data_IF_659469013864
#
_entry.id   IF_659469013864
#
_cell.length_a   1.000
_cell.length_b   1.000
_cell.length_c   1.000
_cell.angle_alpha   90.00
_cell.angle_beta   90.00
_cell.angle_gamma   90.00
#
_symmetry.space_group_name_H-M   'P 1'
#
loop_
_entity.id
_entity.type
_entity.pdbx_description
1 polymer ?
#
# COMPACT_ATOMS: atom_id res chain seq x y z
N UNK A 1 -10.80 11.91 -34.04
CA UNK A 1 -11.39 11.57 -32.46
C UNK A 1 -10.55 11.53 -31.38
N UNK A 2 -10.08 12.13 -30.17
CA UNK A 2 -9.80 11.43 -29.43
C UNK A 2 -10.57 10.38 -28.30
N UNK A 3 -10.36 9.40 -28.35
CA UNK A 3 -10.48 8.37 -27.43
C UNK A 3 -10.99 8.55 -26.06
N UNK A 4 -12.40 8.45 -25.51
CA UNK A 4 -13.24 8.92 -24.75
C UNK A 4 -12.22 8.15 -23.28
N UNK A 5 -12.08 8.93 -22.26
CA UNK A 5 -11.38 8.09 -21.29
C UNK A 5 -12.31 7.08 -20.51
N UNK A 6 -11.86 5.96 -20.78
CA UNK A 6 -12.41 4.73 -19.71
C UNK A 6 -11.96 5.16 -17.91
N UNK A 7 -12.73 5.52 -17.32
CA UNK A 7 -13.10 5.44 -15.94
C UNK A 7 -12.89 4.09 -15.14
N UNK A 8 -12.20 4.04 -13.88
CA UNK A 8 -12.23 2.64 -13.21
C UNK A 8 -12.90 3.01 -11.68
N UNK A 9 -13.96 2.17 -11.41
CA UNK A 9 -14.25 2.34 -10.15
C UNK A 9 -13.11 1.51 -9.50
N UNK A 10 -13.36 1.90 -7.75
CA UNK A 10 -12.43 1.27 -6.83
C UNK A 10 -13.15 1.55 -5.58
N UNK A 11 -14.28 2.32 -5.70
CA UNK A 11 -15.45 2.14 -4.23
C UNK A 11 -15.10 1.34 -3.29
N UNK A 12 -14.71 -0.43 -3.43
CA UNK A 12 -14.66 -0.81 -2.55
C UNK A 12 -13.57 -0.57 -1.93
N UNK A 13 -12.42 -0.78 -2.48
CA UNK A 13 -10.71 -0.45 -1.94
C UNK A 13 -10.87 0.88 -1.33
N UNK A 14 -11.75 1.89 -1.41
CA UNK A 14 -11.90 2.95 -0.31
C UNK A 14 -12.73 2.44 0.55
N UNK A 15 -13.60 1.88 0.73
CA UNK A 15 -14.43 1.67 2.21
C UNK A 15 -13.60 0.08 2.64
N UNK A 16 -12.64 -0.78 1.92
CA UNK A 16 -11.76 -1.28 2.80
C UNK A 16 -10.93 -0.89 3.12
N UNK A 17 -10.31 0.15 2.99
CA UNK A 17 -9.44 1.13 3.25
C UNK A 17 -9.94 1.68 4.09
N UNK A 18 -10.72 2.39 4.37
CA UNK A 18 -11.51 3.28 5.26
C UNK A 18 -10.54 3.06 6.63
N UNK A 19 -10.64 4.23 7.22
CA UNK A 19 -9.45 4.53 8.65
C UNK A 19 -8.01 4.18 8.44
N UNK A 20 -7.89 3.41 7.78
CA UNK A 20 -6.07 3.04 7.42
C UNK A 20 -5.20 4.45 6.65
N UNK A 21 -4.89 4.96 7.70
CA UNK A 21 -3.97 6.29 6.82
C UNK A 21 -2.69 6.02 6.45
N UNK A 22 -2.04 4.62 6.80
CA UNK A 22 -0.51 4.35 6.06
C UNK A 22 -0.47 3.27 5.77
N UNK A 23 0.33 2.86 4.52
CA UNK A 23 0.65 1.61 4.06
C UNK A 23 1.26 0.15 4.76
N UNK A 24 1.79 1.04 6.17
CA UNK A 24 1.79 0.23 7.73
C UNK A 24 0.91 -0.91 7.94
N UNK A 25 -0.53 -0.59 8.10
CA UNK A 25 -1.27 -1.28 8.36
C UNK A 25 -1.79 -2.59 7.28
N UNK A 26 -0.96 -2.62 6.14
CA UNK A 26 -1.22 -3.66 4.79
C UNK A 26 -0.64 -4.90 5.51
N UNK A 27 -1.30 -5.96 5.60
CA UNK A 27 -0.34 -7.03 5.31
C UNK A 27 0.96 -7.49 4.56
N UNK A 28 1.81 -8.12 5.24
CA UNK A 28 3.15 -8.65 3.72
C UNK A 28 2.42 -8.55 2.52
N UNK A 29 1.14 -9.61 2.19
CA UNK A 29 0.59 -9.95 0.96
C UNK A 29 -0.16 -8.66 0.38
N UNK A 30 -0.67 -8.04 1.14
CA UNK A 30 -1.07 -6.65 0.90
C UNK A 30 0.16 -5.68 0.21
N UNK A 31 1.04 -5.76 0.75
CA UNK A 31 2.10 -5.13 0.61
C UNK A 31 3.14 -5.69 -0.52
N UNK A 32 3.20 -6.66 -0.80
CA UNK A 32 3.68 -7.72 -1.81
C UNK A 32 2.69 -8.02 -3.13
N UNK A 33 1.27 -7.22 -3.00
CA UNK A 33 0.55 -6.95 -4.57
C UNK A 33 1.16 -5.88 -4.63
N UNK A 34 0.90 -5.08 -3.99
CA UNK A 34 1.27 -3.07 -4.41
C UNK A 34 2.67 -4.00 -4.92
N UNK A 35 4.03 -4.31 -3.91
CA UNK A 35 5.00 -3.49 -5.03
C UNK A 35 4.70 -4.87 -6.25
N UNK A 36 4.86 -6.19 -6.38
CA UNK A 36 4.70 -6.57 -7.48
C UNK A 36 4.35 -6.22 -8.51
N UNK A 37 2.96 -5.47 -8.89
CA UNK A 37 2.32 -4.92 -9.18
C UNK A 37 2.87 -3.48 -9.98
N UNK A 38 3.10 -2.60 -9.34
CA UNK A 38 4.34 -1.50 -9.25
C UNK A 38 5.72 -1.99 -10.07
N UNK A 39 6.23 -3.28 -9.54
CA UNK A 39 7.45 -3.81 -10.40
C UNK A 39 7.00 -4.09 -11.62
N UNK A 40 6.26 -4.81 -11.99
CA UNK A 40 5.48 -4.85 -13.09
C UNK A 40 5.22 -4.03 -14.30
N UNK A 41 4.39 -2.89 -13.65
CA UNK A 41 3.81 -2.06 -14.44
C UNK A 41 5.54 -0.92 -15.07
N UNK A 42 6.38 -1.02 -14.20
CA UNK A 42 7.45 0.11 -14.32
C UNK A 42 8.54 -0.68 -14.43
N UNK A 43 8.54 -1.93 -15.24
CA UNK A 43 9.55 -2.58 -15.71
C UNK A 43 10.51 -2.21 -16.27
N UNK A 44 10.56 -1.51 -17.10
CA UNK A 44 11.57 -0.53 -17.76
C UNK A 44 11.61 0.55 -17.08
N UNK A 45 11.46 0.55 -16.19
CA UNK A 45 11.47 2.71 -15.10
C UNK A 45 12.92 2.50 -14.62
N UNK A 46 13.67 3.20 -14.66
CA UNK A 46 14.56 3.12 -13.99
C UNK A 46 14.42 3.89 -12.49
N UNK A 47 13.48 4.35 -12.30
CA UNK A 47 12.69 4.99 -11.05
C UNK A 47 11.29 4.52 -10.79
N UNK A 48 10.92 3.38 -10.02
CA UNK A 48 9.90 2.99 -9.54
C UNK A 48 9.29 4.01 -8.46
N UNK A 49 7.99 4.18 -8.39
CA UNK A 49 7.00 4.92 -7.62
C UNK A 49 6.55 4.54 -6.23
N UNK A 50 6.98 5.27 -5.30
CA UNK A 50 7.24 4.55 -4.40
C UNK A 50 5.36 3.92 -3.74
N UNK A 51 5.64 2.67 -3.22
CA UNK A 51 4.60 1.84 -2.27
C UNK A 51 3.22 2.72 -1.74
N UNK A 52 3.89 3.59 -0.60
CA UNK A 52 3.34 4.20 -0.17
C UNK A 52 2.28 5.38 -1.06
N UNK A 53 2.87 6.28 -1.72
CA UNK A 53 2.66 6.96 -2.80
C UNK A 53 1.29 6.34 -3.73
N UNK A 54 1.38 4.84 -4.47
CA UNK A 54 0.35 4.60 -4.78
C UNK A 54 -0.89 3.65 -3.62
N UNK A 55 -0.19 3.96 -2.56
CA UNK A 55 -1.05 3.23 -1.65
C UNK A 55 -2.19 4.15 -1.31
N UNK A 56 -1.39 5.28 -1.42
CA UNK A 56 -2.47 6.78 -1.00
C UNK A 56 -3.42 6.84 -1.77
N UNK A 57 -3.11 7.16 -3.50
CA UNK A 57 -4.06 7.21 -4.29
C UNK A 57 -5.18 6.06 -4.31
N UNK A 58 -4.71 5.13 -4.12
CA UNK A 58 -5.73 3.53 -4.08
C UNK A 58 -6.66 4.02 -2.87
N UNK A 59 -6.33 4.10 -2.02
CA UNK A 59 -6.80 4.82 -0.84
C UNK A 59 -7.95 5.90 -1.05
N UNK A 60 -7.42 7.08 -1.66
CA UNK A 60 -8.26 8.23 -1.90
C UNK A 60 -9.36 8.31 -2.63
N UNK A 61 -9.22 7.63 -3.67
CA UNK A 61 -9.71 7.68 -5.12
C UNK A 61 -11.41 6.53 -5.14
N UNK A 62 -12.42 7.03 -4.92
CA UNK A 62 -13.39 6.13 -5.33
C UNK A 62 -13.64 5.98 -7.06
N UNK A 63 -13.02 6.90 -7.97
CA UNK A 63 -12.60 6.59 -9.24
C UNK A 63 -11.51 6.83 -9.67
N UNK A 64 -10.70 5.94 -10.39
CA UNK A 64 -9.70 5.89 -11.37
C UNK A 64 -9.83 6.66 -12.81
N UNK A 65 -9.15 7.75 -12.60
CA UNK A 65 -9.49 8.86 -13.82
C UNK A 65 -8.45 9.59 -13.67
N UNK A 66 -7.88 10.09 -15.31
CA UNK A 66 -6.47 10.86 -15.22
C UNK A 66 -7.10 12.75 -14.09
N UNK A 67 -8.42 12.42 -14.41
CA UNK A 67 -8.50 14.37 -13.44
C UNK A 67 -8.44 14.12 -12.34
N UNK A 68 -8.88 12.67 -11.31
CA UNK A 68 -8.44 12.23 -9.73
C UNK A 68 -7.35 11.94 -9.23
N UNK A 69 -6.49 10.97 -10.24
CA UNK A 69 -5.19 11.44 -10.12
C UNK A 69 -4.64 12.02 -10.01
N UNK A 70 -4.50 13.32 -11.24
CA UNK A 70 -3.81 14.67 -11.73
C UNK A 70 -4.23 15.19 -9.61
N UNK A 71 -5.44 15.22 -9.83
CA UNK A 71 -5.98 15.85 -8.59
C UNK A 71 -5.05 15.27 -6.80
N UNK A 72 -5.35 14.71 -6.73
CA UNK A 72 -4.71 13.88 -5.26
C UNK A 72 -3.00 14.13 -5.70
N UNK A 73 -2.26 14.02 -6.49
CA UNK A 73 -1.08 14.34 -7.06
C UNK A 73 -0.91 15.52 -6.91
N UNK A 74 -1.88 16.81 -7.25
CA UNK A 74 -1.40 17.97 -6.87
C UNK A 74 -1.33 18.55 -5.66
N UNK A 75 -2.16 18.17 -5.16
CA UNK A 75 -2.57 18.54 -3.32
C UNK A 75 -1.29 17.41 -2.92
N UNK A 76 -0.98 16.56 -3.08
CA UNK A 76 0.49 16.18 -2.52
C UNK A 76 1.52 16.99 -3.07
N UNK A 77 1.77 17.66 -4.07
CA UNK A 77 3.06 18.58 -5.01
C UNK A 77 3.02 19.48 -3.96
N UNK A 78 1.58 20.08 -4.14
CA UNK A 78 1.39 21.45 -3.09
C UNK A 78 1.98 21.47 -1.60
N UNK A 79 1.61 20.16 -1.33
CA UNK A 79 2.23 20.03 0.30
C UNK A 79 3.53 19.24 0.27
N UNK A 80 3.92 19.34 -1.01
CA UNK A 80 5.76 18.78 -0.61
C UNK A 80 6.66 20.17 -1.43
N UNK A 81 5.84 21.03 -1.86
CA UNK A 81 6.40 22.30 -2.50
C UNK A 81 7.42 22.05 -3.97
N UNK A 82 6.76 20.77 -4.69
CA UNK A 82 7.51 20.06 -5.78
C UNK A 82 6.83 20.68 -6.73
N UNK A 83 7.24 21.11 -8.61
CA UNK A 83 6.93 21.27 -9.82
C UNK A 83 5.82 20.04 -9.64
N UNK A 84 4.71 20.63 -10.45
CA UNK A 84 3.39 19.69 -11.17
C UNK A 84 4.25 18.28 -11.72
N UNK A 85 3.31 17.34 -11.90
CA UNK A 85 3.86 16.63 -12.81
C UNK A 85 3.13 16.13 -14.43
N UNK A 86 4.24 15.87 -15.26
CA UNK A 86 4.26 16.29 -16.64
C UNK A 86 2.29 15.12 -16.81
N UNK A 87 1.61 15.82 -17.80
CA UNK A 87 0.58 14.67 -18.54
C UNK A 87 1.02 13.33 -18.53
N UNK A 88 1.68 13.05 -19.17
CA UNK A 88 2.17 11.19 -19.42
C UNK A 88 2.74 11.11 -18.54
N UNK A 89 3.24 11.42 -16.84
CA UNK A 89 3.66 11.00 -15.76
C UNK A 89 2.29 10.46 -15.15
N UNK A 90 1.01 11.25 -15.24
CA UNK A 90 -0.28 11.53 -14.69
C UNK A 90 -0.95 10.21 -15.01
N UNK A 91 -0.69 9.70 -16.64
CA UNK A 91 -1.21 8.65 -17.46
C UNK A 91 -0.31 7.53 -16.89
N UNK A 92 1.01 6.98 -16.31
CA UNK A 92 1.26 5.99 -16.35
C UNK A 92 0.86 5.84 -14.49
N UNK A 93 0.71 7.16 -13.97
CA UNK A 93 -0.05 6.89 -12.41
C UNK A 93 -1.34 6.16 -12.70
N UNK A 94 -2.21 6.68 -13.36
CA UNK A 94 -3.24 6.33 -13.61
C UNK A 94 -3.54 4.57 -13.71
N UNK A 95 -2.23 3.88 -15.17
CA UNK A 95 -1.88 3.15 -15.30
C UNK A 95 -1.89 1.93 -14.52
N UNK A 96 -0.38 2.09 -13.51
CA UNK A 96 -0.55 1.64 -11.83
C UNK A 96 -1.20 1.66 -11.55
N UNK A 97 -2.42 2.55 -10.88
CA UNK A 97 -3.53 2.87 -9.95
C UNK A 97 -4.11 1.70 -10.22
N UNK A 98 -4.78 1.68 -11.72
CA UNK A 98 -5.72 0.95 -12.19
C UNK A 98 -5.31 -0.58 -11.79
N UNK A 99 -3.96 -0.96 -12.40
CA UNK A 99 -3.68 -2.36 -12.37
C UNK A 99 -3.48 -2.85 -10.70
N UNK A 100 -3.00 -1.82 -10.02
CA UNK A 100 -3.18 -2.21 -8.60
C UNK A 100 -4.73 -2.39 -7.94
N UNK A 101 -5.39 -1.83 -8.06
CA UNK A 101 -6.99 -1.79 -7.82
C UNK A 101 -6.83 -3.14 -8.27
N UNK A 102 -7.39 -3.31 -9.86
CA UNK A 102 -7.92 -4.49 -9.93
C UNK A 102 -6.91 -5.44 -9.31
N UNK A 103 -5.78 -5.35 -8.88
CA UNK A 103 -5.09 -6.60 -8.01
C UNK A 103 -5.41 -7.26 -6.61
N UNK A 104 -5.50 -5.96 -6.17
CA UNK A 104 -6.03 -5.97 -4.47
C UNK A 104 -7.56 -6.49 -4.66
N UNK A 105 -8.22 -5.78 -5.53
CA UNK A 105 -9.38 -6.37 -5.33
C UNK A 105 -10.04 -7.70 -5.55
N UNK A 106 -8.87 -8.14 -6.44
CA UNK A 106 -9.06 -9.42 -7.28
C UNK A 106 -8.81 -10.41 -5.86
N UNK A 107 -7.71 -9.86 -4.78
CA UNK A 107 -7.53 -10.99 -3.91
C UNK A 107 -7.85 -10.58 -2.63
N UNK A 108 -8.59 -9.94 -2.76
CA UNK A 108 -9.84 -9.30 -1.20
C UNK A 108 -10.96 -9.93 -1.70
N UNK A 109 -11.38 -10.42 -3.26
CA UNK A 109 -12.57 -11.16 -3.62
C UNK A 109 -12.02 -13.19 -3.10
N UNK A 110 -11.26 -13.18 -3.29
CA UNK A 110 -9.95 -14.32 -3.16
C UNK A 110 -10.14 -14.71 -1.70
N UNK A 111 -10.34 -13.57 -0.78
CA UNK A 111 -10.02 -14.17 0.96
C UNK A 111 -8.90 -13.90 1.06
N UNK A 112 -8.09 -13.29 0.28
CA UNK A 112 -6.67 -12.62 0.63
C UNK A 112 -6.99 -11.21 1.93
N UNK A 113 -6.62 -11.71 3.07
CA UNK A 113 -6.67 -10.56 4.14
C UNK A 113 -5.37 -9.43 3.84
N UNK A 114 -6.10 -8.31 2.98
CA UNK A 114 -4.97 -6.82 2.93
C UNK A 114 -4.71 -6.13 3.76
N UNK A 115 -5.55 -6.18 4.73
CA UNK A 115 -5.60 -5.31 5.94
C UNK A 115 -5.15 -6.17 7.61
N UNK A 116 -3.90 -5.40 8.40
CA UNK A 116 -3.91 -5.92 9.42
C UNK A 116 -4.95 -5.96 10.44
N UNK A 117 -5.90 -6.81 10.81
CA UNK A 117 -6.82 -6.50 11.50
C UNK A 117 -6.85 -5.45 13.01
N UNK A 118 -7.61 -4.78 13.23
CA UNK A 118 -7.67 -4.04 13.94
C UNK A 118 -7.78 -4.74 16.03
N UNK A 119 -8.13 -6.08 15.93
CA UNK A 119 -8.38 -6.53 17.43
C UNK A 119 -7.13 -7.13 17.54
N UNK A 120 -5.75 -7.43 16.88
CA UNK A 120 -4.92 -7.96 17.06
C UNK A 120 -3.90 -7.62 17.84
N UNK A 121 -3.36 -8.17 18.75
CA UNK A 121 -2.19 -7.47 19.71
C UNK A 121 -0.70 -7.77 18.83
N UNK A 122 -0.19 -6.56 18.34
CA UNK A 122 0.99 -6.33 17.70
C UNK A 122 1.97 -5.96 18.64
N UNK A 123 3.33 -7.09 18.38
CA UNK A 123 4.43 -6.20 19.16
C UNK A 123 4.53 -5.01 18.44
N UNK A 124 4.42 -3.95 19.63
CA UNK A 124 4.99 -2.98 19.72
C UNK A 124 6.78 -2.51 19.08
N UNK A 125 6.92 -1.25 18.43
CA UNK A 125 8.41 -1.33 17.65
C UNK A 125 9.23 -1.62 19.10
N UNK A 126 8.85 -1.52 20.00
CA UNK A 126 10.41 -2.03 21.05
C UNK A 126 9.62 -3.66 21.31
N UNK A 127 9.17 -3.94 21.28
CA UNK A 127 8.94 -5.63 21.61
C UNK A 127 9.12 -6.06 20.48
N UNK A 128 9.13 -5.28 19.22
CA UNK A 128 9.47 -6.44 17.92
C UNK A 128 11.24 -6.02 17.86
N UNK A 129 11.99 -4.91 18.11
CA UNK A 129 13.42 -4.89 18.25
C UNK A 129 13.96 -5.99 19.11
N UNK A 130 13.72 -5.66 20.82
CA UNK A 130 13.98 -6.65 21.11
C UNK A 130 14.27 -8.46 20.69
N UNK A 131 12.87 -8.81 20.20
CA UNK A 131 12.53 -10.14 19.63
C UNK A 131 13.63 -10.11 18.35
N UNK A 132 13.85 -9.10 17.38
CA UNK A 132 14.95 -9.31 16.83
C UNK A 132 16.17 -9.32 16.53
N UNK A 133 16.39 -9.21 18.43
CA UNK A 133 17.83 -8.83 18.89
C UNK A 133 17.87 -10.40 19.49
N UNK A 134 16.75 -10.86 20.00
CA UNK A 134 16.93 -12.41 20.63
C UNK A 134 17.19 -13.01 19.27
N UNK A 135 16.86 -13.45 18.15
CA UNK A 135 16.55 -14.16 16.85
C UNK A 135 18.36 -13.79 16.59
N UNK A 136 18.82 -12.42 16.13
CA UNK A 136 20.18 -12.17 16.21
C UNK A 136 21.38 -13.12 16.93
N UNK A 137 21.20 -13.06 18.23
CA UNK A 137 22.43 -13.43 19.41
C UNK A 137 21.76 -14.55 19.38
N UNK A 138 20.84 -15.74 18.20
CA UNK A 138 20.64 -17.22 18.82
C UNK A 138 20.55 -17.70 20.02
N UNK A 139 19.78 -16.44 20.44
CA UNK A 139 18.84 -17.08 22.14
C UNK A 139 18.30 -18.65 21.76
N UNK A 140 18.21 -19.03 23.23
CA UNK A 140 17.06 -20.27 23.03
C UNK A 140 15.68 -20.18 22.38
N UNK A 141 15.08 -20.62 21.62
CA UNK A 141 13.47 -20.65 21.31
C UNK A 141 12.55 -20.59 22.28
N UNK A 142 12.91 -21.41 23.54
CA UNK A 142 11.99 -21.31 24.70
C UNK A 142 12.50 -19.97 25.52
N UNK A 143 13.15 -19.37 25.24
CA UNK A 143 13.44 -18.10 25.70
C UNK A 143 12.64 -17.11 25.03
N UNK A 144 12.78 -17.43 24.16
CA UNK A 144 11.87 -16.29 23.07
C UNK A 144 10.31 -16.78 23.30
N UNK A 145 10.00 -17.72 23.60
CA UNK A 145 8.98 -18.13 24.06
C UNK A 145 8.05 -17.57 25.14
N UNK A 146 9.01 -18.14 26.27
CA UNK A 146 8.57 -16.95 27.70
C UNK A 146 8.68 -15.56 27.31
N UNK A 147 9.49 -14.66 26.77
CA UNK A 147 9.81 -13.63 26.28
C UNK A 147 8.03 -13.05 25.59
N UNK A 148 7.62 -13.39 24.52
CA UNK A 148 6.22 -12.99 23.70
C UNK A 148 4.32 -13.77 24.57
N UNK A 149 5.43 -15.02 25.57
CA UNK A 149 4.07 -15.47 26.38
C UNK A 149 3.81 -14.53 27.64
N UNK A 150 5.19 -13.51 28.16
CA UNK A 150 5.21 -12.76 28.79
C UNK A 150 4.34 -11.22 28.67
N UNK A 151 3.99 -10.77 27.56
CA UNK A 151 3.59 -9.93 26.66
C UNK A 151 2.66 -9.57 26.72
N UNK A 152 1.42 -11.07 26.67
CA UNK A 152 0.43 -11.34 26.39
C UNK A 152 -0.65 -10.79 27.73
N UNK A 153 0.01 -10.73 29.38
CA UNK A 153 -0.91 -10.76 30.56
C UNK A 153 -0.10 -8.91 30.79
#
# INVERSE_FOLDING_TARGET
MARKEIKHDNSELVLLFDGTRNYVYLTDDGRNILKSVIDGEMKSSRRKYAIRDIFYLIRSMNEISLATVRHYLDLRTVNKRTRPLSAESIKVYKRVCVAVSKAMRDAHQKGVQLLVPDDSQYLSTQQTAELRQMIKSKKPLDAMIEYLTGLKN
#
